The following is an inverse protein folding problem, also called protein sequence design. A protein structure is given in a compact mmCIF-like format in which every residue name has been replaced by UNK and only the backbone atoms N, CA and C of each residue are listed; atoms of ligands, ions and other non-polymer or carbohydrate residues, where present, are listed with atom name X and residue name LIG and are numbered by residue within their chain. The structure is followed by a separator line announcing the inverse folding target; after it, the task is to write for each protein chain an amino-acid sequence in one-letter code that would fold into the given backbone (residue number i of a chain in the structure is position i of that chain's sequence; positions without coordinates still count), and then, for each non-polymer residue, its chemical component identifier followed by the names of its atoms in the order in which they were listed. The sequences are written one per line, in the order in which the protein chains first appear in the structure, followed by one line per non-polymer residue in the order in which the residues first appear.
data_IF_009927017479
#
_entry.id   IF_009927017479
#
_cell.length_a   1.000
_cell.length_b   1.000
_cell.length_c   1.000
_cell.angle_alpha   90.00
_cell.angle_beta   90.00
_cell.angle_gamma   90.00
#
_symmetry.space_group_name_H-M   'P 1'
#
loop_
_entity.id
_entity.type
_entity.pdbx_description
1 polymer ?
#
# COMPACT_ATOMS: atom_id res chain seq x y z
N UNK A 1 -35.96 22.20 -4.73
CA UNK A 1 -35.92 20.15 -5.71
C UNK A 1 -35.15 19.55 -4.31
N UNK A 2 -36.05 18.13 -4.15
CA UNK A 2 -35.16 17.28 -3.72
C UNK A 2 -34.21 16.89 -3.92
N UNK A 3 -33.12 16.42 -3.17
CA UNK A 3 -31.45 15.74 -3.38
C UNK A 3 -31.65 14.60 -4.81
N UNK A 4 -33.14 13.91 -4.43
CA UNK A 4 -32.58 12.42 -4.56
C UNK A 4 -33.32 12.81 -6.59
N UNK A 5 -34.34 13.38 -7.01
CA UNK A 5 -34.75 13.75 -7.82
C UNK A 5 -33.52 14.79 -8.77
N UNK A 6 -33.16 15.89 -7.84
CA UNK A 6 -31.46 16.05 -8.65
C UNK A 6 -30.55 15.26 -8.92
N UNK A 7 -30.57 13.77 -8.56
CA UNK A 7 -29.20 13.27 -8.66
C UNK A 7 -30.03 12.36 -9.82
N UNK A 8 -31.22 12.09 -9.86
CA UNK A 8 -31.73 11.22 -11.08
C UNK A 8 -31.99 12.12 -12.52
N UNK A 9 -32.31 13.48 -12.29
CA UNK A 9 -31.89 14.46 -13.66
C UNK A 9 -30.46 14.42 -14.02
N UNK A 10 -29.39 14.32 -13.34
CA UNK A 10 -28.35 14.03 -13.85
C UNK A 10 -27.72 12.84 -14.14
N UNK A 11 -28.49 11.78 -13.66
CA UNK A 11 -28.33 10.25 -13.79
C UNK A 11 -29.09 10.25 -15.32
N UNK A 12 -30.18 10.41 -16.18
CA UNK A 12 -30.49 10.78 -16.92
C UNK A 12 -29.80 11.36 -17.94
N UNK A 13 -29.03 12.81 -17.52
CA UNK A 13 -28.43 13.42 -18.39
C UNK A 13 -26.98 12.63 -19.01
N UNK A 14 -26.34 11.87 -18.36
CA UNK A 14 -25.18 10.98 -18.39
C UNK A 14 -25.40 9.72 -19.90
N UNK A 15 -27.03 9.36 -19.60
CA UNK A 15 -27.41 8.05 -20.21
C UNK A 15 -28.59 8.93 -21.56
N UNK A 16 -28.08 9.96 -21.59
CA UNK A 16 -28.95 10.70 -22.78
C UNK A 16 -30.32 10.41 -22.68
N UNK A 17 -31.07 10.55 -21.78
CA UNK A 17 -32.35 9.65 -21.01
C UNK A 17 -33.30 11.24 -20.86
N UNK A 18 -34.68 11.35 -21.85
CA UNK A 18 -35.30 12.64 -21.23
C UNK A 18 -36.02 12.25 -19.67
N UNK A 19 -35.75 13.24 -18.93
CA UNK A 19 -36.21 12.92 -17.19
C UNK A 19 -37.18 14.16 -17.07
N UNK A 20 -38.24 13.91 -16.69
CA UNK A 20 -39.67 15.24 -16.14
C UNK A 20 -39.69 15.35 -14.64
N UNK A 21 -38.48 15.92 -13.97
CA UNK A 21 -38.25 15.90 -12.70
C UNK A 21 -39.74 16.45 -12.17
N UNK A 22 -40.40 17.32 -12.67
CA UNK A 22 -41.87 18.34 -12.11
C UNK A 22 -42.48 16.87 -11.52
N UNK A 23 -42.87 16.08 -12.57
CA UNK A 23 -43.48 15.13 -12.61
C UNK A 23 -44.10 14.12 -10.75
N UNK A 24 -43.20 14.35 -10.62
CA UNK A 24 -42.63 13.59 -9.23
C UNK A 24 -42.73 14.46 -7.99
N UNK A 25 -42.73 15.34 -7.99
CA UNK A 25 -43.09 16.39 -6.69
C UNK A 25 -43.67 16.11 -5.71
N UNK A 26 -43.59 15.84 -4.30
CA UNK A 26 -44.23 15.37 -3.40
C UNK A 26 -44.61 14.44 -3.13
N UNK A 27 -45.78 13.61 -3.17
CA UNK A 27 -45.86 12.24 -2.39
C UNK A 27 -45.46 11.33 -3.47
N UNK A 28 -45.37 11.78 -4.75
CA UNK A 28 -45.19 10.95 -6.12
C UNK A 28 -43.21 10.77 -5.78
N UNK A 29 -43.00 11.76 -5.03
CA UNK A 29 -41.27 10.93 -4.94
C UNK A 29 -41.16 10.20 -3.99
N UNK A 30 -41.52 9.86 -3.33
CA UNK A 30 -41.10 8.31 -2.55
C UNK A 30 -41.81 6.84 -3.03
N UNK A 31 -42.42 7.11 -4.20
CA UNK A 31 -42.86 5.81 -4.68
C UNK A 31 -41.51 5.68 -5.67
N UNK A 32 -41.42 6.85 -6.28
CA UNK A 32 -40.05 6.58 -7.68
C UNK A 32 -39.27 6.54 -6.88
N UNK A 33 -38.83 7.22 -5.45
CA UNK A 33 -37.62 6.26 -5.00
C UNK A 33 -37.19 4.95 -4.56
N UNK A 34 -38.31 4.78 -3.85
CA UNK A 34 -39.03 3.42 -3.78
C UNK A 34 -38.35 2.56 -4.56
N UNK A 35 -38.76 2.73 -6.23
CA UNK A 35 -39.19 1.94 -7.17
C UNK A 35 -37.08 1.89 -7.40
N UNK A 36 -36.61 2.69 -7.41
CA UNK A 36 -35.42 3.21 -7.91
C UNK A 36 -34.05 2.11 -6.82
N UNK A 37 -34.57 2.65 -5.70
CA UNK A 37 -33.76 1.98 -4.40
C UNK A 37 -33.65 0.46 -4.35
N UNK A 38 -34.99 -0.10 -4.87
CA UNK A 38 -35.01 -1.57 -5.12
C UNK A 38 -34.27 -2.01 -6.47
N UNK A 39 -34.35 -1.32 -7.49
CA UNK A 39 -33.31 -1.66 -8.43
C UNK A 39 -31.89 -1.81 -8.12
N UNK A 40 -31.52 -0.55 -7.47
CA UNK A 40 -30.37 -0.49 -7.32
C UNK A 40 -29.59 -1.71 -6.13
N UNK A 41 -30.58 -1.91 -5.18
CA UNK A 41 -30.23 -2.67 -4.32
C UNK A 41 -30.48 -4.60 -4.68
N UNK A 42 -30.99 -4.55 -6.05
CA UNK A 42 -31.16 -5.66 -6.91
C UNK A 42 -29.88 -5.71 -7.42
N UNK A 43 -29.46 -4.96 -8.29
CA UNK A 43 -28.48 -4.57 -9.32
C UNK A 43 -27.08 -5.13 -8.05
N UNK A 44 -27.22 -4.32 -6.85
CA UNK A 44 -25.64 -3.71 -5.94
C UNK A 44 -24.94 -5.01 -5.58
N UNK A 45 -26.72 -5.39 -4.57
CA UNK A 45 -26.45 -6.09 -3.59
C UNK A 45 -26.87 -7.51 -3.33
N UNK A 46 -28.31 -7.82 -3.87
CA UNK A 46 -28.85 -8.95 -3.70
C UNK A 46 -28.33 -10.17 -5.07
N UNK A 47 -28.56 -11.41 -4.57
CA UNK A 47 -27.58 -12.47 -5.21
C UNK A 47 -29.18 -13.56 -6.13
N UNK A 48 -28.89 -12.92 -7.07
CA UNK A 48 -30.05 -13.70 -7.96
C UNK A 48 -29.88 -15.42 -8.23
N UNK A 49 -30.82 -16.44 -8.04
CA UNK A 49 -30.59 -17.58 -8.56
C UNK A 49 -29.78 -17.98 -9.39
N UNK A 50 -29.84 -17.44 -10.26
CA UNK A 50 -28.84 -17.62 -12.04
C UNK A 50 -27.78 -17.02 -11.99
N UNK A 51 -27.24 -16.25 -10.83
CA UNK A 51 -25.69 -16.11 -10.72
C UNK A 51 -24.44 -17.12 -9.87
N UNK A 52 -23.84 -16.98 -10.54
CA UNK A 52 -22.47 -18.59 -9.83
C UNK A 52 -22.30 -17.99 -9.04
N UNK A 53 -21.48 -19.22 -8.07
CA UNK A 53 -22.01 -19.13 -6.42
C UNK A 53 -20.71 -18.47 -5.81
N UNK A 54 -19.35 -17.90 -6.73
CA UNK A 54 -18.25 -17.16 -6.77
C UNK A 54 -19.15 -15.67 -6.45
N UNK A 55 -19.72 -15.26 -7.45
CA UNK A 55 -20.67 -13.71 -7.38
C UNK A 55 -21.78 -13.18 -6.10
N UNK A 56 -22.00 -12.33 -5.90
CA UNK A 56 -22.24 -11.66 -4.67
C UNK A 56 -23.74 -10.60 -5.14
N UNK A 57 -23.74 -10.41 -5.93
CA UNK A 57 -24.31 -10.08 -7.05
C UNK A 57 -24.34 -9.39 -8.58
N UNK A 58 -25.23 -8.98 -9.21
CA UNK A 58 -24.79 -8.69 -11.14
C UNK A 58 -23.71 -7.79 -10.85
N UNK A 59 -23.80 -6.75 -10.33
CA UNK A 59 -22.51 -5.57 -10.20
C UNK A 59 -21.38 -6.15 -9.58
N UNK A 60 -21.21 -6.96 -8.56
CA UNK A 60 -20.30 -8.03 -8.68
C UNK A 60 -19.46 -8.36 -9.81
N UNK A 61 -20.32 -9.31 -10.53
CA UNK A 61 -19.72 -9.80 -11.59
C UNK A 61 -18.94 -8.72 -12.51
N UNK A 62 -19.70 -7.15 -13.09
CA UNK A 62 -19.61 -6.63 -14.11
C UNK A 62 -18.23 -6.05 -13.48
N UNK A 63 -18.24 -5.63 -12.33
CA UNK A 63 -16.92 -4.95 -11.59
C UNK A 63 -15.68 -5.76 -11.71
N UNK A 64 -15.63 -7.21 -11.39
CA UNK A 64 -14.57 -7.80 -11.35
C UNK A 64 -14.23 -7.92 -13.20
N UNK A 65 -15.04 -7.72 -14.34
CA UNK A 65 -14.84 -7.88 -15.71
C UNK A 65 -14.69 -6.52 -16.15
N UNK A 66 -14.91 -5.52 -15.52
CA UNK A 66 -15.25 -3.98 -16.22
C UNK A 66 -14.32 -2.54 -14.90
N UNK A 67 -14.00 -2.84 -14.35
CA UNK A 67 -13.54 -1.95 -13.61
C UNK A 67 -12.30 -1.25 -14.21
N UNK A 68 -11.52 -1.98 -14.63
CA UNK A 68 -10.46 -1.25 -15.33
C UNK A 68 -10.67 -0.40 -16.37
N UNK A 69 -11.71 -1.05 -17.41
CA UNK A 69 -12.35 0.01 -18.36
C UNK A 69 -12.89 1.06 -17.73
N UNK A 70 -13.53 1.01 -16.57
CA UNK A 70 -14.69 2.35 -16.52
C UNK A 70 -13.34 2.95 -16.12
N UNK A 71 -12.58 2.71 -14.91
CA UNK A 71 -11.86 3.36 -13.90
C UNK A 71 -10.70 4.47 -15.05
N UNK A 72 -10.29 3.69 -16.06
CA UNK A 72 -9.18 3.55 -17.14
C UNK A 72 -8.22 4.22 -17.00
N UNK A 73 -7.41 3.30 -16.05
CA UNK A 73 -5.90 4.13 -14.94
C UNK A 73 -4.62 4.67 -15.80
N UNK A 74 -4.56 5.71 -16.16
CA UNK A 74 -3.30 5.96 -17.09
C UNK A 74 -1.76 6.30 -16.43
N UNK A 75 -0.88 5.63 -16.65
CA UNK A 75 0.39 5.93 -16.04
C UNK A 75 1.13 7.18 -16.59
N UNK A 76 1.89 8.08 -15.85
CA UNK A 76 2.14 9.45 -16.36
C UNK A 76 1.34 9.93 -17.95
N UNK A 77 0.49 10.23 -17.59
CA UNK A 77 -0.52 11.10 -19.02
C UNK A 77 0.20 12.17 -19.75
N UNK A 78 0.51 12.99 -18.66
CA UNK A 78 0.87 14.60 -18.80
C UNK A 78 2.46 14.46 -18.47
N UNK A 79 3.35 13.88 -18.91
CA UNK A 79 5.23 13.81 -18.39
C UNK A 79 5.23 14.10 -16.68
N UNK A 80 3.87 14.15 -15.89
CA UNK A 80 3.99 14.30 -14.81
C UNK A 80 5.25 13.16 -13.77
N UNK A 81 5.56 12.33 -14.15
CA UNK A 81 7.09 11.48 -13.78
C UNK A 81 8.44 12.04 -14.40
N UNK A 82 8.62 12.65 -14.85
CA UNK A 82 9.35 13.61 -15.24
C UNK A 82 9.51 14.56 -14.30
N UNK A 83 8.41 15.29 -14.44
CA UNK A 83 8.32 16.41 -13.26
C UNK A 83 8.63 16.36 -12.26
N UNK A 84 7.92 14.52 -11.38
CA UNK A 84 8.58 14.12 -9.85
C UNK A 84 10.19 14.04 -10.19
N UNK A 85 10.68 13.72 -11.06
CA UNK A 85 12.05 12.69 -11.52
C UNK A 85 12.93 14.21 -11.08
N UNK A 86 12.75 15.19 -11.55
CA UNK A 86 13.05 16.35 -11.60
C UNK A 86 13.43 16.21 -10.40
N UNK A 87 12.41 17.10 -9.77
CA UNK A 87 12.46 16.95 -7.90
C UNK A 87 13.32 16.03 -7.13
N UNK A 88 12.94 15.16 -7.56
CA UNK A 88 13.99 14.03 -6.70
C UNK A 88 15.61 14.23 -7.21
N UNK A 89 15.73 14.79 -8.77
CA UNK A 89 17.18 14.88 -8.63
C UNK A 89 17.46 15.46 -7.86
N UNK A 90 17.41 16.90 -7.72
CA UNK A 90 17.88 18.10 -7.19
C UNK A 90 18.08 17.76 -5.91
N UNK A 91 17.30 16.94 -5.07
CA UNK A 91 17.38 16.61 -3.63
C UNK A 91 18.53 15.57 -3.22
N UNK A 92 18.82 14.17 -4.63
CA UNK A 92 19.46 13.89 -4.08
C UNK A 92 21.23 14.07 -4.93
N UNK A 93 20.75 14.73 -5.46
CA UNK A 93 22.59 15.12 -5.95
C UNK A 93 23.57 15.90 -5.03
N UNK A 94 22.43 16.22 -3.64
CA UNK A 94 23.46 16.41 -2.68
C UNK A 94 23.03 15.71 -1.36
N UNK A 95 22.17 14.11 -1.19
CA UNK A 95 22.15 13.83 -0.32
C UNK A 95 21.76 12.20 -0.46
N UNK A 96 22.89 11.37 0.27
CA UNK A 96 22.51 9.86 0.56
C UNK A 96 20.87 10.02 1.27
N UNK A 97 19.94 9.17 1.10
CA UNK A 97 18.56 8.87 1.28
C UNK A 97 18.49 7.28 1.77
N UNK A 98 18.23 7.20 2.51
CA UNK A 98 18.35 5.38 3.16
C UNK A 98 17.49 4.88 4.33
N UNK A 99 16.50 4.14 4.45
CA UNK A 99 16.50 3.57 5.67
C UNK A 99 17.21 3.86 6.73
N UNK A 100 16.67 4.38 7.71
CA UNK A 100 17.50 4.99 9.06
C UNK A 100 16.80 4.06 10.51
N UNK A 101 17.68 2.62 10.94
CA UNK A 101 17.36 2.03 11.67
C UNK A 101 18.86 2.01 12.88
N UNK A 102 18.38 2.49 13.93
CA UNK A 102 19.31 2.39 14.90
C UNK A 102 19.69 0.35 15.31
N UNK A 103 21.15 0.14 14.76
CA UNK A 103 21.26 -1.14 14.76
C UNK A 103 22.26 -1.55 16.13
N UNK A 104 22.20 -0.92 16.88
CA UNK A 104 23.19 -1.06 18.16
C UNK A 104 24.29 -1.41 17.70
N UNK A 105 24.81 -0.85 16.47
CA UNK A 105 26.77 -2.09 16.32
C UNK A 105 26.63 -3.19 16.22
N UNK A 106 25.30 -4.03 16.29
CA UNK A 106 24.82 -5.31 15.84
C UNK A 106 25.98 -5.58 14.31
N UNK A 107 26.33 -7.16 14.26
CA UNK A 107 26.87 -7.70 13.13
C UNK A 107 26.11 -7.70 11.78
N UNK A 108 26.31 -7.83 10.88
CA UNK A 108 25.67 -8.08 9.42
C UNK A 108 24.43 -9.31 9.53
N UNK A 109 25.23 -10.31 10.20
CA UNK A 109 24.06 -11.40 10.21
C UNK A 109 23.00 -11.30 11.24
N UNK A 110 23.16 -10.91 12.49
CA UNK A 110 22.50 -10.44 13.81
C UNK A 110 21.42 -9.21 12.93
N UNK A 111 21.87 -8.30 12.12
CA UNK A 111 20.80 -7.33 11.69
C UNK A 111 19.89 -8.36 10.63
N UNK A 112 20.59 -9.03 9.62
CA UNK A 112 19.68 -9.70 8.75
C UNK A 112 18.95 -10.93 9.51
N UNK A 113 18.66 -11.65 10.75
CA UNK A 113 18.31 -12.31 11.39
C UNK A 113 17.07 -11.33 12.58
N UNK A 114 17.20 -10.31 12.34
CA UNK A 114 16.23 -9.20 13.19
C UNK A 114 15.35 -9.16 12.43
N UNK A 115 16.21 -8.51 11.24
CA UNK A 115 15.20 -7.98 10.29
C UNK A 115 14.12 -9.00 9.56
N UNK A 116 14.55 -10.28 9.18
CA UNK A 116 14.10 -11.24 8.56
C UNK A 116 12.69 -11.53 9.56
N UNK A 117 12.88 -11.97 10.78
CA UNK A 117 11.89 -12.30 11.50
C UNK A 117 10.70 -11.44 11.95
N UNK A 118 11.80 -10.00 11.83
CA UNK A 118 10.79 -8.55 11.99
C UNK A 118 9.50 -8.26 10.81
N UNK A 119 10.20 -8.18 9.82
CA UNK A 119 9.44 -8.22 8.06
C UNK A 119 8.50 -8.76 7.80
N UNK A 120 8.37 -9.83 8.36
CA UNK A 120 7.78 -11.04 7.93
C UNK A 120 6.18 -10.83 9.04
N UNK A 121 6.13 -10.20 9.95
CA UNK A 121 5.40 -9.66 10.81
C UNK A 121 5.01 -8.15 10.80
N UNK A 122 5.38 -7.37 9.89
CA UNK A 122 5.21 -6.13 9.32
C UNK A 122 3.37 -5.94 8.34
N UNK A 123 2.81 -6.26 9.43
CA UNK A 123 1.13 -6.47 8.60
C UNK A 123 0.69 -5.57 9.70
N UNK A 124 0.14 -3.89 9.42
CA UNK A 124 -0.94 -3.64 10.15
C UNK A 124 -0.78 -3.12 11.18
N UNK A 125 0.52 -3.06 11.81
CA UNK A 125 1.70 -2.84 12.82
C UNK A 125 2.60 -2.11 12.73
N UNK A 126 3.23 -1.24 13.44
CA UNK A 126 3.93 -0.39 13.59
C UNK A 126 5.61 -0.76 14.48
N UNK A 127 5.99 -2.52 14.20
CA UNK A 127 7.52 -3.10 14.62
C UNK A 127 8.48 -2.14 15.45
N UNK A 128 8.38 -0.88 15.22
CA UNK A 128 9.25 0.07 16.56
C UNK A 128 8.47 1.06 17.29
N UNK A 129 6.81 0.97 17.39
CA UNK A 129 6.38 1.38 18.28
C UNK A 129 6.06 1.21 19.60
N UNK A 130 6.74 -0.36 19.75
CA UNK A 130 6.94 -0.13 21.26
C UNK A 130 8.07 0.22 21.71
N UNK A 131 9.15 -0.52 21.24
CA UNK A 131 10.91 0.12 21.06
C UNK A 131 11.48 -0.78 20.26
N UNK A 132 12.88 -0.50 20.08
CA UNK A 132 13.51 -0.80 19.29
C UNK A 132 14.23 -2.60 19.01
N UNK A 133 13.74 -2.95 17.88
CA UNK A 133 13.92 -4.79 18.06
C UNK A 133 15.46 -5.05 17.94
N UNK A 134 16.12 -4.12 17.69
CA UNK A 134 17.55 -4.59 18.08
C UNK A 134 18.03 -4.47 19.68
N UNK A 135 17.20 -3.82 20.35
CA UNK A 135 17.34 -3.92 21.67
C UNK A 135 16.70 -5.27 22.04
N UNK A 136 15.76 -5.42 22.08
CA UNK A 136 14.67 -6.66 22.34
C UNK A 136 15.66 -8.08 21.70
N UNK A 137 16.62 -8.34 20.39
CA UNK A 137 17.57 -8.80 20.13
C UNK A 137 18.36 -8.79 21.00
N UNK A 138 18.86 -8.00 21.48
CA UNK A 138 20.21 -7.99 22.42
C UNK A 138 19.89 -9.03 24.24
N UNK A 139 18.51 -8.69 24.57
CA UNK A 139 17.98 -9.31 25.98
C UNK A 139 17.36 -11.06 24.93
N UNK A 140 16.99 -11.15 24.09
CA UNK A 140 16.12 -11.92 23.83
C UNK A 140 16.67 -12.87 22.19
N UNK A 141 18.08 -13.22 22.36
CA UNK A 141 18.74 -13.27 21.19
C UNK A 141 18.05 -14.76 20.68
N UNK A 142 17.41 -15.58 21.37
CA UNK A 142 17.01 -17.37 21.20
C UNK A 142 15.70 -16.75 19.91
N UNK A 143 15.07 -15.55 20.29
CA UNK A 143 13.92 -15.70 19.49
C UNK A 143 14.15 -15.20 17.96
N UNK A 144 15.25 -15.19 17.54
CA UNK A 144 15.89 -15.16 16.76
C UNK A 144 16.88 -15.79 15.92
N UNK A 145 16.99 -16.54 16.93
CA UNK A 145 17.99 -18.13 16.23
C UNK A 145 16.71 -19.03 15.24
N UNK A 146 16.88 -19.77 14.23
CA UNK A 146 16.44 -19.98 13.43
C UNK A 146 16.31 -21.57 14.00
N UNK A 147 17.26 -22.06 14.40
CA UNK A 147 17.17 -23.65 14.96
C UNK A 147 16.39 -23.79 16.46
N UNK A 148 16.58 -22.32 17.05
CA UNK A 148 15.29 -22.53 18.32
C UNK A 148 14.19 -22.28 18.40
N UNK A 149 13.90 -21.22 17.07
CA UNK A 149 12.44 -21.13 16.63
C UNK A 149 11.92 -22.21 16.28
N UNK A 150 11.76 -22.79 15.16
CA UNK A 150 11.64 -23.71 14.28
C UNK A 150 10.77 -24.64 15.28
N UNK A 151 11.37 -25.36 16.55
CA UNK A 151 9.85 -26.07 16.56
C UNK A 151 9.85 -25.73 18.39
N UNK A 152 9.61 -24.06 18.80
CA UNK A 152 9.61 -23.49 20.37
C UNK A 152 8.18 -22.21 19.89
N UNK A 153 7.04 -21.89 19.93
CA UNK A 153 5.85 -21.63 19.92
C UNK A 153 6.40 -20.30 21.09
N UNK A 154 7.02 -20.53 22.18
CA UNK A 154 6.93 -19.62 23.43
C UNK A 154 8.20 -18.20 22.61
N UNK A 155 9.04 -18.84 22.23
CA UNK A 155 9.73 -18.10 21.38
C UNK A 155 9.18 -17.34 20.51
N UNK A 156 8.29 -17.45 19.84
CA UNK A 156 7.75 -16.72 18.82
C UNK A 156 6.54 -15.91 19.58
N UNK A 157 5.91 -16.68 20.44
CA UNK A 157 4.96 -15.85 21.21
C UNK A 157 5.88 -14.76 21.66
N UNK A 158 6.64 -14.69 22.46
CA UNK A 158 7.76 -13.44 23.30
C UNK A 158 7.92 -12.22 22.04
N UNK A 159 8.18 -12.82 20.78
CA UNK A 159 8.68 -12.26 19.77
C UNK A 159 7.09 -11.04 19.36
N UNK A 160 6.04 -11.94 19.07
CA UNK A 160 4.77 -10.98 18.56
C UNK A 160 4.61 -10.57 19.83
N UNK A 161 4.51 -10.65 21.13
CA UNK A 161 4.11 -10.15 22.10
C UNK A 161 4.99 -8.50 22.34
N UNK A 162 6.08 -8.76 22.46
CA UNK A 162 7.04 -7.47 22.28
C UNK A 162 6.34 -6.85 21.00
N UNK A 163 6.19 -6.99 19.72
CA UNK A 163 5.98 -6.08 18.54
C UNK A 163 4.44 -5.88 18.71
N UNK A 164 3.36 -6.33 19.93
CA UNK A 164 2.40 -6.21 19.59
C UNK A 164 1.39 -6.63 18.58
N UNK A 165 1.99 -7.88 17.99
CA UNK A 165 1.29 -8.53 17.51
C UNK A 165 0.19 -9.27 17.28
N UNK A 166 -0.68 -9.39 18.42
CA UNK A 166 -1.86 -9.90 18.79
C UNK A 166 -2.58 -10.60 17.45
N UNK A 167 -2.96 -9.38 16.90
CA UNK A 167 -4.22 -9.80 16.08
C UNK A 167 -3.50 -10.84 15.08
N UNK A 168 -4.37 -12.05 14.25
CA UNK A 168 -4.08 -12.75 13.60
C UNK A 168 -2.63 -13.78 13.61
N UNK A 169 -2.87 -13.90 15.11
CA UNK A 169 -1.60 -15.33 15.06
C UNK A 169 -2.09 -16.75 14.81
N UNK A 170 -3.10 -16.96 14.66
CA UNK A 170 -3.25 -18.09 14.11
C UNK A 170 -2.51 -18.20 12.88
N UNK A 171 -1.91 -17.34 11.85
CA UNK A 171 -1.21 -17.03 10.79
C UNK A 171 0.61 -16.52 11.39
N UNK A 172 0.20 -15.39 11.77
CA UNK A 172 1.94 -14.73 12.30
C UNK A 172 2.82 -15.95 13.31
N UNK A 173 2.32 -17.09 14.01
CA UNK A 173 2.76 -18.11 14.29
C UNK A 173 3.62 -19.02 13.31
N UNK A 174 2.61 -19.62 12.15
CA UNK A 174 3.19 -20.56 11.14
C UNK A 174 4.18 -19.58 10.65
N UNK A 175 3.78 -18.22 10.18
CA UNK A 175 5.04 -17.72 9.53
C UNK A 175 6.05 -17.69 9.76
N UNK A 176 6.11 -17.64 11.37
CA UNK A 176 7.41 -17.20 12.37
C UNK A 176 8.57 -18.95 12.22
N UNK A 177 7.57 -19.94 12.55
CA UNK A 177 7.97 -21.32 12.37
C UNK A 177 8.99 -21.91 11.11
N UNK A 178 7.28 -21.56 10.11
CA UNK A 178 8.20 -22.03 8.78
C UNK A 178 9.22 -21.41 8.17
N UNK A 179 9.28 -20.10 8.11
CA UNK A 179 10.66 -19.47 8.35
C UNK A 179 11.79 -19.56 8.68
N UNK A 180 11.59 -19.92 9.95
CA UNK A 180 12.79 -20.47 10.76
C UNK A 180 12.95 -21.98 10.07
N UNK A 181 12.28 -22.81 10.20
CA UNK A 181 12.45 -23.72 9.24
C UNK A 181 13.27 -23.73 7.62
N UNK A 182 12.69 -22.80 6.91
CA UNK A 182 13.10 -22.09 5.70
C UNK A 182 14.90 -22.45 5.64
N UNK A 183 15.27 -21.05 6.62
CA UNK A 183 16.47 -20.70 7.18
C UNK A 183 16.99 -21.85 7.39
N UNK A 184 16.70 -22.76 8.43
CA UNK A 184 17.45 -24.32 8.86
C UNK A 184 18.08 -25.00 7.47
N UNK A 185 16.60 -25.16 6.78
CA UNK A 185 16.64 -26.34 5.84
C UNK A 185 17.68 -25.62 4.21
N UNK A 186 17.30 -24.69 4.23
CA UNK A 186 18.12 -24.28 2.82
C UNK A 186 19.34 -22.85 3.41
N UNK A 187 19.46 -22.46 4.21
CA UNK A 187 20.61 -20.71 4.50
C UNK A 187 21.09 -21.25 5.68
N UNK A 188 21.56 -22.51 6.23
CA UNK A 188 22.96 -22.93 7.13
C UNK A 188 22.11 -22.11 8.25
N UNK A 189 21.22 -22.01 8.66
CA UNK A 189 20.04 -21.45 10.34
C UNK A 189 20.69 -19.89 9.77
N UNK A 190 20.48 -19.44 9.20
CA UNK A 190 20.86 -17.66 8.64
C UNK A 190 20.58 -16.85 7.94
N UNK A 191 19.85 -15.88 8.32
CA UNK A 191 19.24 -15.47 7.04
C UNK A 191 19.66 -14.63 5.99
N UNK A 192 21.34 -14.27 6.82
CA UNK A 192 22.15 -13.70 5.80
C UNK A 192 22.51 -14.31 4.68
N UNK A 193 22.68 -16.00 4.80
CA UNK A 193 23.22 -16.77 3.75
C UNK A 193 22.23 -16.64 2.87
N UNK A 194 20.93 -16.07 2.69
CA UNK A 194 20.50 -16.18 1.55
C UNK A 194 20.85 -15.32 0.49
N UNK A 195 21.55 -14.51 0.79
CA UNK A 195 22.25 -13.34 -0.77
C UNK A 195 23.31 -13.82 -0.75
N UNK A 196 24.52 -15.08 -0.16
CA UNK A 196 25.39 -15.82 -0.73
C UNK A 196 24.49 -17.23 -1.45
N UNK A 197 23.80 -17.98 -1.20
CA UNK A 197 23.07 -18.93 -1.66
C UNK A 197 22.52 -18.78 -2.93
N UNK A 198 22.13 -17.59 -3.30
CA UNK A 198 21.03 -16.90 -4.37
C UNK A 198 22.22 -16.29 -5.28
N UNK A 199 23.44 -16.41 -4.92
CA UNK A 199 24.37 -15.63 -5.71
C UNK A 199 24.14 -13.97 -6.01
N UNK A 200 23.51 -13.32 -5.06
CA UNK A 200 23.38 -11.94 -4.98
C UNK A 200 22.20 -11.60 -6.12
N UNK A 201 21.02 -12.76 -6.37
CA UNK A 201 20.13 -11.99 -7.50
C UNK A 201 19.30 -12.17 -7.02
N UNK A 202 18.74 -10.53 -7.10
CA UNK A 202 17.39 -10.00 -6.24
C UNK A 202 16.13 -10.67 -6.97
N UNK A 203 16.37 -11.38 -7.98
CA UNK A 203 15.04 -12.37 -8.96
C UNK A 203 14.78 -13.49 -7.99
N UNK A 204 15.61 -13.91 -8.03
CA UNK A 204 16.14 -15.39 -7.17
C UNK A 204 15.64 -15.06 -5.56
N UNK A 205 16.60 -14.26 -5.36
CA UNK A 205 16.05 -14.53 -3.66
C UNK A 205 14.49 -14.01 -3.41
N UNK A 206 13.58 -13.42 -3.98
CA UNK A 206 12.31 -12.30 -4.13
C UNK A 206 11.63 -14.05 -4.60
N UNK A 207 11.56 -15.10 -4.97
CA UNK A 207 10.83 -15.78 -6.10
C UNK A 207 11.35 -16.98 -4.66
N UNK A 208 12.21 -17.12 -3.94
CA UNK A 208 12.62 -18.29 -3.22
C UNK A 208 11.75 -17.36 -1.89
N UNK A 209 12.02 -16.33 -1.48
CA UNK A 209 11.18 -15.98 -0.19
C UNK A 209 9.83 -15.54 -0.29
N UNK A 210 9.18 -15.51 -1.30
CA UNK A 210 7.63 -16.16 -1.59
C UNK A 210 7.09 -16.95 -2.54
N UNK A 211 7.90 -18.02 -2.40
CA UNK A 211 7.54 -19.88 -2.71
C UNK A 211 6.37 -20.07 -2.27
N UNK A 212 6.46 -19.71 -0.85
CA UNK A 212 4.42 -20.38 -0.22
C UNK A 212 4.12 -19.44 0.64
N UNK A 213 3.30 -18.91 0.63
CA UNK A 213 2.44 -18.31 1.44
C UNK A 213 3.14 -18.41 2.83
N UNK A 214 2.88 -19.69 3.11
CA UNK A 214 3.46 -19.93 4.82
C UNK A 214 4.55 -19.19 5.22
N UNK A 215 5.21 -18.49 4.52
CA UNK A 215 6.80 -17.98 4.84
C UNK A 215 6.08 -16.43 5.35
N UNK A 216 5.28 -16.23 5.10
CA UNK A 216 4.50 -14.69 5.38
C UNK A 216 5.23 -13.54 4.57
N UNK A 217 6.16 -14.10 3.81
CA UNK A 217 6.87 -12.84 2.65
C UNK A 217 5.66 -13.02 1.41
N UNK A 218 4.47 -11.54 1.64
CA UNK A 218 4.44 -11.13 0.09
C UNK A 218 5.52 -10.64 -0.64
N UNK A 219 5.63 -10.84 -2.16
CA UNK A 219 6.27 -9.52 -2.74
C UNK A 219 7.05 -8.19 -2.50
N UNK A 220 5.78 -7.73 -1.10
CA UNK A 220 6.07 -6.29 -0.92
C UNK A 220 6.98 -6.55 0.21
N UNK A 221 6.86 -7.36 0.86
CA UNK A 221 7.81 -7.77 2.11
C UNK A 221 9.12 -7.85 1.70
N UNK A 222 9.38 -8.90 0.72
CA UNK A 222 10.20 -9.68 0.14
C UNK A 222 11.01 -8.22 -0.24
N UNK A 223 10.69 -7.23 -0.76
CA UNK A 223 11.23 -6.05 -1.47
C UNK A 223 11.96 -5.18 -0.23
N UNK A 224 10.62 -5.13 0.38
CA UNK A 224 11.13 -4.14 1.66
C UNK A 224 12.34 -4.64 2.35
N UNK A 225 12.35 -5.92 2.99
CA UNK A 225 13.49 -6.83 3.38
C UNK A 225 14.96 -6.39 2.98
N UNK A 226 14.87 -6.85 1.40
CA UNK A 226 15.82 -6.10 0.22
C UNK A 226 16.53 -5.34 0.46
N UNK A 227 15.36 -4.35 0.17
CA UNK A 227 15.94 -2.81 0.43
C UNK A 227 16.35 -2.90 1.79
N UNK A 228 16.17 -2.72 2.70
CA UNK A 228 16.63 -2.89 4.14
C UNK A 228 17.73 -3.43 4.42
N UNK A 229 18.10 -4.48 3.76
CA UNK A 229 19.75 -5.10 3.86
C UNK A 229 20.74 -4.64 2.77
N UNK A 230 20.09 -3.81 2.10
CA UNK A 230 21.51 -2.86 1.43
C UNK A 230 21.60 -1.71 2.04
N UNK A 231 20.32 -1.12 2.44
CA UNK A 231 20.72 0.08 2.82
C UNK A 231 21.08 0.53 4.26
N UNK A 232 21.12 -1.13 5.47
CA UNK A 232 21.77 -1.29 6.56
C UNK A 232 23.35 -1.72 5.42
N UNK A 233 24.09 -1.87 4.71
CA UNK A 233 25.05 -1.90 4.22
C UNK A 233 25.50 -4.02 4.84
N UNK A 234 24.19 -4.58 5.34
CA UNK A 234 24.41 -6.04 5.40
C UNK A 234 24.61 -6.57 3.81
N UNK A 235 24.09 -6.89 2.82
CA UNK A 235 24.51 -6.85 1.66
C UNK A 235 24.49 -6.34 0.58
N UNK A 236 25.71 -7.02 -0.57
CA UNK A 236 25.45 -6.19 -2.14
C UNK A 236 25.07 -7.30 -2.85
N UNK A 237 24.20 -6.51 -3.55
CA UNK A 237 23.23 -7.38 -4.99
C UNK A 237 24.57 -7.48 -6.36
N UNK A 238 24.75 -8.51 -6.49
CA UNK A 238 25.38 -8.75 -7.75
C UNK A 238 24.69 -8.32 -9.49
N UNK A 239 23.47 -8.96 -9.15
CA UNK A 239 22.34 -9.07 -10.48
C UNK A 239 20.95 -8.52 -9.98
N UNK A 240 20.43 -7.51 -11.15
CA UNK A 240 19.06 -7.41 -10.57
C UNK A 240 17.71 -6.61 -9.43
N UNK A 241 19.50 -5.67 -9.03
CA UNK A 241 18.80 -4.88 -7.97
C UNK A 241 17.55 -3.63 -8.22
N UNK A 242 17.73 -3.50 -9.77
CA UNK A 242 16.41 -2.77 -10.42
C UNK A 242 15.26 -3.02 -10.17
N UNK A 243 15.10 -4.43 -10.05
CA UNK A 243 14.11 -5.07 -10.16
C UNK A 243 13.50 -5.11 -8.61
N UNK A 244 14.03 -4.03 -7.59
CA UNK A 244 13.30 -4.05 -6.33
C UNK A 244 12.36 -2.59 -6.37
N UNK A 245 11.03 -2.65 -6.60
CA UNK A 245 9.90 -1.20 -6.27
C UNK A 245 9.72 -0.90 -5.46
N UNK A 246 9.42 0.35 -5.49
CA UNK A 246 8.79 1.29 -4.66
C UNK A 246 7.64 0.50 -3.61
N UNK A 247 7.71 0.48 -2.22
CA UNK A 247 6.12 -0.65 -1.81
C UNK A 247 5.46 0.14 -1.99
N UNK A 248 4.15 -0.65 -2.07
CA UNK A 248 3.20 -0.13 -2.81
C UNK A 248 2.36 0.22 -1.40
N UNK A 249 2.00 1.13 -0.77
CA UNK A 249 0.78 1.24 0.81
C UNK A 249 -0.07 2.41 0.18
N UNK A 250 -1.28 2.57 1.40
CA UNK A 250 -1.90 3.78 1.14
C UNK A 250 -1.23 5.20 1.53
N UNK A 251 0.51 5.36 1.66
CA UNK A 251 0.82 6.31 1.48
C UNK A 251 1.64 6.96 0.17
N UNK A 252 2.19 5.63 0.13
CA UNK A 252 2.22 6.01 -1.66
C UNK A 252 1.85 5.67 -2.65
N UNK A 253 0.25 5.22 -2.49
CA UNK A 253 -0.80 5.77 -3.47
C UNK A 253 -1.48 6.64 -3.42
N UNK A 254 -1.51 7.44 -2.29
CA UNK A 254 -2.21 8.68 -2.23
C UNK A 254 -1.38 10.02 -2.66
N UNK A 255 0.29 9.74 -2.79
CA UNK A 255 1.15 10.39 -3.59
C UNK A 255 1.17 10.36 -4.86
N UNK A 256 0.89 9.13 -5.18
CA UNK A 256 1.13 9.09 -6.67
C UNK A 256 -0.19 9.33 -7.61
N UNK A 257 -1.36 9.45 -6.63
CA UNK A 257 -2.66 9.78 -7.12
C UNK A 257 -2.52 11.60 -7.35
N UNK A 258 -1.73 12.00 -5.73
CA UNK A 258 -2.10 13.39 -5.90
C UNK A 258 -1.13 14.38 -7.00
N UNK A 259 -0.07 13.64 -7.09
CA UNK A 259 1.47 13.91 -8.28
C UNK A 259 0.78 14.07 -9.64
N UNK A 260 -0.45 13.19 -8.99
CA UNK A 260 -0.82 12.23 -10.80
C UNK A 260 0.15 11.83 -11.77
N UNK A 261 1.05 11.15 -11.26
CA UNK A 261 2.04 9.89 -12.05
C UNK A 261 1.31 9.11 -12.28
N UNK A 262 -0.35 8.70 -10.98
CA UNK A 262 -1.18 7.65 -11.57
C UNK A 262 -2.35 8.83 -11.76
N UNK A 263 -3.37 8.55 -13.04
CA UNK A 263 -4.51 8.95 -13.06
C UNK A 263 -5.59 8.28 -13.52
N UNK A 264 -6.66 8.40 -13.17
CA UNK A 264 -8.27 7.97 -13.50
C UNK A 264 -9.25 8.61 -14.12
N UNK A 265 -10.06 8.13 -14.96
CA UNK A 265 -11.07 9.16 -15.50
C UNK A 265 -12.18 9.39 -14.87
N UNK A 266 -12.41 8.82 -13.34
CA UNK A 266 -13.22 9.18 -12.31
C UNK A 266 -12.05 9.50 -11.22
N UNK A 267 -12.69 10.15 -10.02
CA UNK A 267 -11.84 9.60 -8.67
C UNK A 267 -12.60 8.39 -8.40
N UNK A 268 -11.68 7.47 -7.59
CA UNK A 268 -11.84 6.46 -7.12
C UNK A 268 -12.71 5.85 -6.43
N UNK A 269 -13.90 4.56 -7.03
CA UNK A 269 -14.90 4.44 -6.17
C UNK A 269 -14.73 4.24 -4.40
N UNK A 270 -15.59 4.57 -3.54
CA UNK A 270 -15.68 3.77 -2.18
C UNK A 270 -15.12 2.22 -1.89
N UNK A 271 -14.86 2.10 -1.28
CA UNK A 271 -14.40 0.53 -0.83
C UNK A 271 -15.50 -0.47 -0.69
N UNK A 272 -16.92 0.21 -0.27
CA UNK A 272 -18.04 -0.17 -0.40
C UNK A 272 -18.73 -0.54 -2.05
N UNK A 273 -18.29 -0.33 -3.05
CA UNK A 273 -18.86 -0.32 -4.24
C UNK A 273 -17.18 -1.47 -4.50
N UNK A 274 -16.15 -1.52 -4.24
CA UNK A 274 -14.97 -2.33 -4.64
C UNK A 274 -15.13 -3.84 -3.81
N UNK A 275 -15.97 -4.42 -4.29
CA UNK A 275 -16.37 -5.16 -4.25
C UNK A 275 -15.34 -6.91 -4.21
N UNK A 276 -14.59 -7.18 -3.38
CA UNK A 276 -13.28 -8.18 -3.21
C UNK A 276 -11.97 -7.42 -3.60
N UNK A 277 -11.96 -6.17 -3.70
CA UNK A 277 -10.56 -5.30 -3.55
C UNK A 277 -9.94 -5.29 -5.61
N UNK A 278 -10.90 -5.46 -6.51
CA UNK A 278 -10.58 -4.83 -7.70
C UNK A 278 -9.92 -4.07 -7.97
N UNK A 279 -10.34 -2.75 -7.64
CA UNK A 279 -10.06 -1.80 -7.75
C UNK A 279 -9.03 -1.27 -6.85
N UNK A 280 -8.52 -1.67 -5.23
CA UNK A 280 -7.32 -1.91 -4.56
C UNK A 280 -6.04 -2.58 -5.38
N UNK A 281 -6.58 -4.14 -5.81
CA UNK A 281 -5.45 -4.74 -6.52
C UNK A 281 -4.57 -4.11 -7.35
N UNK A 282 -6.07 -3.25 -8.54
CA UNK A 282 -5.34 -2.76 -10.17
C UNK A 282 -4.54 -1.67 -9.58
N UNK A 283 -4.69 -1.00 -8.08
CA UNK A 283 -4.08 0.91 -7.69
C UNK A 283 -2.77 0.29 -7.07
N UNK A 284 -3.03 -0.75 -6.77
CA UNK A 284 -1.62 -1.36 -5.70
C UNK A 284 -0.68 -1.86 -6.98
N UNK A 285 -0.53 -2.33 -7.92
CA UNK A 285 -0.19 -2.77 -9.11
C UNK A 285 0.39 -1.29 -9.82
N UNK A 286 -0.34 -0.64 -10.06
CA UNK A 286 -0.34 0.85 -11.06
C UNK A 286 0.75 1.64 -10.50
N UNK A 287 0.11 1.50 -8.93
CA UNK A 287 0.93 2.74 -8.06
C UNK A 287 2.83 2.21 -8.02
N UNK A 288 2.98 1.11 -8.00
CA UNK A 288 4.56 0.89 -8.67
C UNK A 288 4.74 0.76 -9.50
N UNK A 289 4.34 0.69 -10.52
CA UNK A 289 4.25 0.98 -11.99
C UNK A 289 4.59 2.25 -12.48
N UNK A 290 3.79 3.52 -11.67
CA UNK A 290 4.19 4.59 -11.36
C UNK A 290 5.63 5.51 -11.19
N UNK A 291 5.74 4.28 -9.93
CA UNK A 291 7.06 5.34 -9.01
C UNK A 291 7.85 4.59 -9.57
N UNK A 292 7.98 3.41 -10.66
CA UNK A 292 9.01 2.75 -11.44
C UNK A 292 9.25 3.38 -12.84
N UNK A 293 7.91 4.51 -13.66
CA UNK A 293 7.83 5.22 -14.25
C UNK A 293 8.85 6.01 -14.28
N UNK A 294 8.70 6.89 -13.21
CA UNK A 294 9.20 8.02 -12.12
C UNK A 294 11.17 8.01 -12.50
N UNK A 295 11.52 6.23 -11.70
CA UNK A 295 12.42 5.87 -11.93
C UNK A 295 12.95 6.20 -13.15
N UNK A 296 12.81 5.38 -13.93
CA UNK A 296 12.51 5.68 -15.80
C UNK A 296 13.15 7.04 -16.11
N UNK A 297 12.16 7.54 -16.21
CA UNK A 297 12.33 8.87 -16.58
C UNK A 297 13.51 10.00 -15.94
N UNK A 298 14.09 9.50 -14.63
CA UNK A 298 14.62 10.29 -13.74
C UNK A 298 16.26 9.77 -14.63
N UNK A 299 16.38 8.59 -15.46
CA UNK A 299 17.57 7.88 -16.19
C UNK A 299 17.98 8.50 -17.05
N UNK A 300 16.76 9.11 -17.76
CA UNK A 300 17.22 10.27 -18.97
C UNK A 300 17.33 11.63 -18.32
N UNK A 301 17.61 11.91 -17.48
CA UNK A 301 17.94 13.53 -17.00
C UNK A 301 19.79 13.28 -17.21
N UNK A 302 20.30 14.22 -18.08
CA UNK A 302 22.02 14.36 -17.57
C UNK A 302 22.64 14.20 -16.58
N UNK A 303 23.33 13.55 -16.21
CA UNK A 303 24.09 13.76 -15.21
C UNK A 303 23.23 13.33 -13.93
N UNK A 304 22.94 12.54 -14.15
CA UNK A 304 21.31 12.62 -12.97
C UNK A 304 22.28 11.55 -11.85
N UNK A 305 21.78 11.73 -10.96
CA UNK A 305 21.85 11.22 -9.16
C UNK A 305 21.02 10.18 -8.87
N UNK A 306 20.20 9.32 -10.00
CA UNK A 306 19.06 8.58 -9.94
C UNK A 306 19.60 7.24 -9.15
N UNK A 307 19.43 6.79 -7.76
CA UNK A 307 19.82 5.31 -7.14
C UNK A 307 19.61 4.56 -7.83
N UNK A 308 20.69 3.47 -7.61
CA UNK A 308 20.44 2.29 -8.54
C UNK A 308 18.87 1.14 -8.38
N UNK A 309 18.17 1.55 -7.82
CA UNK A 309 16.91 0.93 -7.64
C UNK A 309 15.67 1.66 -7.28
N UNK A 310 14.42 1.32 -7.56
CA UNK A 310 13.12 2.24 -7.19
C UNK A 310 13.02 2.29 -5.86
N UNK A 311 13.34 0.96 -5.29
CA UNK A 311 12.55 1.36 -4.11
C UNK A 311 13.88 1.65 -2.91
N UNK A 312 15.08 2.41 -3.65
CA UNK A 312 15.79 2.97 -2.65
C UNK A 312 14.89 4.70 -2.35
N UNK A 313 13.86 4.89 -3.27
CA UNK A 313 12.98 6.74 -3.23
C UNK A 313 11.93 5.81 -1.95
N UNK A 314 11.71 5.00 -2.17
CA UNK A 314 10.78 4.46 -0.76
C UNK A 314 10.15 5.05 0.26
N UNK A 315 12.00 5.23 1.11
CA UNK A 315 11.41 5.84 2.50
C UNK A 315 11.43 7.27 2.40
N UNK A 316 11.53 8.51 1.59
CA UNK A 316 11.59 9.83 1.08
C UNK A 316 9.47 9.68 0.74
N UNK A 317 9.22 9.00 -0.27
CA UNK A 317 7.70 8.86 -0.24
C UNK A 317 6.51 8.49 0.30
N UNK A 318 7.19 7.77 1.04
CA UNK A 318 6.11 6.77 2.26
C UNK A 318 6.49 8.38 3.52
N UNK A 319 7.54 8.66 3.94
CA UNK A 319 7.87 9.55 4.93
C UNK A 319 7.16 10.88 4.62
N UNK A 320 7.29 11.21 3.34
CA UNK A 320 5.85 12.70 2.51
C UNK A 320 4.92 12.27 2.81
N UNK A 321 4.46 11.04 2.36
CA UNK A 321 2.78 10.81 2.52
C UNK A 321 2.37 10.76 3.91
N UNK A 322 3.61 9.86 5.16
CA UNK A 322 3.10 10.18 6.37
C UNK A 322 3.42 11.20 7.13
N UNK A 323 4.02 12.71 6.91
CA UNK A 323 4.39 13.51 7.14
C UNK A 323 3.30 14.66 6.78
N UNK A 324 3.64 15.17 5.14
CA UNK A 324 3.59 16.05 4.79
C UNK A 324 2.04 15.75 4.00
N UNK A 325 1.57 14.95 3.22
CA UNK A 325 0.72 14.22 2.60
C UNK A 325 -0.42 13.66 3.10
N UNK A 326 -0.75 13.69 4.38
CA UNK A 326 -2.02 13.03 5.00
C UNK A 326 -3.06 13.48 4.24
N UNK A 327 -4.23 12.63 4.16
CA UNK A 327 -5.48 12.33 4.12
C UNK A 327 -6.27 13.51 4.56
N UNK A 328 -6.22 14.10 5.81
CA UNK A 328 -6.76 15.05 6.43
C UNK A 328 -5.89 16.84 6.16
N UNK A 329 -4.85 15.97 6.45
CA UNK A 329 -4.01 17.39 6.62
C UNK A 329 -2.66 17.46 5.54
N UNK A 330 -2.43 18.28 4.79
CA UNK A 330 -1.33 18.74 3.90
C UNK A 330 -0.73 20.09 4.19
N UNK A 331 0.53 19.96 4.00
CA UNK A 331 1.24 21.07 3.81
C UNK A 331 2.02 21.42 2.40
N UNK A 332 0.76 21.93 1.98
CA UNK A 332 0.91 22.44 0.18
C UNK A 332 -0.23 23.49 0.08
N UNK A 333 -0.19 24.61 -0.62
CA UNK A 333 -1.16 25.48 -1.34
C UNK A 333 -2.45 25.09 -1.65
N UNK A 334 -3.50 25.18 -1.26
CA UNK A 334 -3.93 26.73 -0.47
C UNK A 334 -4.21 26.21 1.11
N UNK A 335 -3.62 25.36 1.49
CA UNK A 335 -3.62 25.13 3.20
C UNK A 335 -1.91 25.69 3.36
N UNK A 336 -1.75 25.31 5.08
CA UNK A 336 -0.91 25.84 5.28
C UNK A 336 0.55 25.26 5.37
N UNK A 337 2.05 25.77 4.98
CA UNK A 337 3.32 25.34 5.30
C UNK A 337 3.23 24.65 6.59
N UNK A 338 4.29 24.38 6.92
CA UNK A 338 4.61 23.60 8.19
C UNK A 338 5.46 23.80 9.34
N UNK A 339 5.04 24.38 10.12
CA UNK A 339 5.81 25.47 11.35
C UNK A 339 7.34 24.81 11.85
N UNK A 340 8.23 25.67 11.88
CA UNK A 340 9.22 25.69 12.28
C UNK A 340 9.95 24.83 13.03
N UNK A 341 9.01 24.95 14.05
CA UNK A 341 9.45 24.19 15.65
C UNK A 341 9.25 22.62 14.55
N UNK A 342 7.95 22.72 14.20
CA UNK A 342 7.84 21.17 13.63
C UNK A 342 8.96 20.45 12.64
N UNK A 343 9.35 21.39 11.74
CA UNK A 343 10.62 20.90 10.55
C UNK A 343 11.97 20.87 11.28
N UNK A 344 12.22 21.20 12.19
CA UNK A 344 13.12 21.37 13.40
C UNK A 344 13.14 20.09 14.02
N UNK A 345 11.93 19.45 14.32
CA UNK A 345 11.66 18.19 14.95
C UNK A 345 11.82 16.93 14.25
N UNK A 346 12.54 17.05 12.90
CA UNK A 346 11.98 15.77 12.34
C UNK A 346 13.81 15.80 11.94
N UNK A 347 13.94 14.32 12.00
CA UNK A 347 15.18 13.93 11.46
C UNK A 347 15.62 14.44 10.32
N UNK A 348 17.33 15.08 9.88
CA UNK A 348 17.40 15.72 8.84
C UNK A 348 16.94 14.95 7.35
N UNK A 349 17.38 13.53 7.26
CA UNK A 349 16.26 13.72 6.23
C UNK A 349 14.64 13.65 5.44
N UNK A 350 14.19 13.59 7.18
CA UNK A 350 12.83 14.10 7.14
C UNK A 350 12.24 15.64 6.42
N UNK A 351 13.17 16.04 6.58
CA UNK A 351 13.16 18.02 6.67
C UNK A 351 13.18 17.95 4.98
N UNK A 352 14.30 17.14 4.11
CA UNK A 352 14.10 16.92 2.66
C UNK A 352 12.80 16.81 2.08
N UNK A 353 11.49 16.75 2.79
CA UNK A 353 10.27 16.63 1.99
C UNK A 353 9.70 18.16 2.11
N UNK A 354 10.02 18.88 2.27
CA UNK A 354 9.98 20.52 2.53
C UNK A 354 10.81 21.23 1.54
N UNK A 355 10.51 22.03 1.19
CA UNK A 355 10.89 23.07 0.69
C UNK A 355 11.34 24.10 1.43
N UNK A 356 12.34 25.45 0.96
CA UNK A 356 12.84 26.25 1.87
C UNK A 356 11.22 27.26 2.34
N UNK A 357 10.62 27.14 1.57
CA UNK A 357 8.76 27.98 1.53
C UNK A 357 7.94 26.91 2.82
N UNK A 358 8.78 25.77 3.10
CA UNK A 358 8.40 24.68 4.50
C UNK A 358 7.10 24.27 3.55
N UNK A 359 6.86 24.30 2.47
CA UNK A 359 5.36 23.60 1.25
C UNK A 359 6.67 22.11 1.31
N UNK A 360 5.32 21.20 1.06
CA UNK A 360 6.01 19.98 0.44
C UNK A 360 6.64 20.04 -0.76
N UNK A 361 7.72 19.44 -1.12
CA UNK A 361 8.11 18.80 -2.30
C UNK A 361 7.73 19.45 -3.88
N UNK A 362 6.16 18.51 -3.76
CA UNK A 362 5.52 18.59 -4.91
C UNK A 362 4.31 19.32 -5.03
N UNK A 363 4.67 20.50 -4.06
CA UNK A 363 3.25 21.19 -3.88
C UNK A 363 3.05 22.24 -5.24
N UNK A 364 3.95 22.72 -6.12
CA UNK A 364 4.38 22.95 -7.43
C UNK A 364 3.45 21.98 -8.69
N UNK A 365 3.38 20.23 -8.35
CA UNK A 365 3.34 19.26 -9.54
C UNK A 365 1.95 19.08 -8.99
N UNK A 366 1.33 19.08 -7.69
CA UNK A 366 -0.03 18.63 -7.44
C UNK A 366 -0.86 19.84 -7.76
N UNK A 367 -1.72 19.82 -9.09
CA UNK A 367 -3.43 19.77 -9.39
C UNK A 367 -3.98 20.27 -7.87
N UNK A 368 -5.11 21.22 -8.19
CA UNK A 368 -5.87 21.53 -6.86
C UNK A 368 -6.47 20.39 -6.56
N UNK A 369 -7.31 20.09 -7.50
CA UNK A 369 -8.38 19.10 -7.52
C UNK A 369 -7.54 17.39 -7.43
N UNK A 370 -6.50 17.08 -7.54
CA UNK A 370 -5.86 16.36 -7.54
C UNK A 370 -5.30 15.88 -6.04
N UNK A 371 -5.43 17.12 -4.96
CA UNK A 371 -4.79 17.39 -3.97
C UNK A 371 -5.63 16.79 -2.86
N UNK A 372 -7.19 15.94 -3.41
CA UNK A 372 -7.90 15.62 -2.68
C UNK A 372 -8.19 14.54 -2.26
N UNK A 373 -7.63 13.71 -3.63
CA UNK A 373 -7.73 12.42 -3.60
C UNK A 373 -6.77 11.48 -2.94
N UNK A 374 -7.31 10.28 -2.54
CA UNK A 374 -6.93 9.24 -1.55
C UNK A 374 -7.12 7.82 -2.21
N UNK A 375 -5.97 7.46 -1.27
CA UNK A 375 -5.65 5.84 -2.20
C UNK A 375 -6.93 4.99 -1.41
N UNK A 376 -7.02 4.01 -2.17
CA UNK A 376 -8.69 3.02 -2.30
C UNK A 376 -7.94 1.93 -0.30
N UNK A 377 -9.46 1.53 0.17
CA UNK A 377 -9.23 0.56 1.03
C UNK A 377 -9.20 -0.57 0.82
N UNK A 378 -8.70 -1.63 1.35
CA UNK A 378 -8.84 -3.16 1.07
C UNK A 378 -9.90 -3.67 2.48
N UNK A 379 -10.92 -4.27 1.90
CA UNK A 379 -11.96 -4.87 2.74
C UNK A 379 -11.50 -6.51 2.60
N UNK A 380 -11.94 -6.67 3.98
CA UNK A 380 -11.50 -8.59 4.00
C UNK A 380 -12.35 -9.26 3.63
N UNK A 381 -11.58 -10.26 2.57
CA UNK A 381 -12.60 -11.28 2.17
C UNK A 381 -13.70 -12.36 2.95
N UNK A 382 -12.45 -12.36 4.00
CA UNK A 382 -13.05 -13.91 4.95
C UNK A 382 -13.30 -13.20 6.79
N UNK A 383 -13.30 -11.99 7.00
CA UNK A 383 -13.54 -11.78 7.93
C UNK A 383 -15.26 -11.82 8.51
N UNK A 384 -14.97 -11.76 10.41
CA UNK A 384 -16.62 -11.72 10.86
C UNK A 384 -17.61 -10.87 9.71
N UNK A 385 -17.16 -9.78 8.94
CA UNK A 385 -17.35 -8.77 8.39
C UNK A 385 -17.19 -8.51 7.04
N UNK A 386 -16.75 -9.76 6.51
CA UNK A 386 -16.29 -9.47 5.26
C UNK A 386 -16.72 -9.89 4.14
N UNK A 387 -16.46 -9.69 2.91
CA UNK A 387 -17.58 -9.52 1.59
C UNK A 387 -18.37 -11.12 1.63
N UNK A 388 -17.97 -12.22 2.04
CA UNK A 388 -18.40 -13.43 2.26
C UNK A 388 -19.06 -13.50 3.27
N UNK A 389 -19.56 -12.38 4.40
CA UNK A 389 -20.68 -12.51 5.07
C UNK A 389 -21.85 -11.34 5.38
N UNK A 390 -21.09 -10.22 4.14
CA UNK A 390 -22.35 -9.23 3.93
C UNK A 390 -23.39 -9.96 2.42
N UNK A 391 -23.31 -10.80 2.25
CA UNK A 391 -24.68 -11.05 1.46
C UNK A 391 -26.33 -11.60 1.82
N UNK A 392 -26.78 -10.38 0.92
CA UNK A 392 -28.18 -10.57 0.85
C UNK A 392 -29.06 -11.60 -0.24
N UNK A 393 -30.09 -11.72 -0.03
CA UNK A 393 -30.98 -12.60 -0.96
C UNK A 393 -31.98 -11.99 -1.10
N UNK A 394 -32.87 -12.69 -2.20
CA UNK A 394 -33.72 -11.93 -2.89
C UNK A 394 -34.97 -11.16 -1.41
N UNK A 395 -34.57 -12.02 -0.70
CA UNK A 395 -35.94 -11.64 0.21
C UNK A 395 -35.31 -9.81 0.79
N UNK A 396 -33.62 -9.65 0.85
CA UNK A 396 -33.29 -8.63 1.24
C UNK A 396 -32.84 -8.87 2.86
N UNK A 397 -32.22 -7.78 3.48
CA UNK A 397 -31.86 -7.40 4.83
C UNK A 397 -30.53 -8.58 4.27
N UNK A 398 -29.60 -7.79 5.43
CA UNK A 398 -27.67 -8.52 5.34
C UNK A 398 -27.14 -7.34 5.31
N UNK A 399 -26.03 -7.72 4.88
CA UNK A 399 -24.51 -6.52 5.15
C UNK A 399 -23.44 -6.23 5.07
N UNK A 400 -22.45 -5.65 5.11
CA UNK A 400 -21.04 -5.68 5.55
C UNK A 400 -21.34 -4.68 7.04
N UNK A 401 -20.97 -5.31 7.92
CA UNK A 401 -20.68 -4.23 9.10
C UNK A 401 -19.54 -4.12 9.17
N UNK A 402 -19.49 -2.39 9.10
CA UNK A 402 -18.19 -2.11 9.61
C UNK A 402 -17.49 -1.96 10.60
#
# INVERSE_FOLDING_TARGET
MSNFLNFLEKLAQYCDVKFDSERFRGEGEYELAANVLNEINRFLYQKKTTLPSEYISEFHKYWKEHHEEVLAPKVNPNRECLAVATVLEDIYQGNTIKVQLDTLDLDKEEIANVRFFTAIQDFNIDVHARSNPFEFYKRHPDCFKPEKVKDNDLLVDELLNFLGAQSQRDKRKPWMLNSAKLLVEKYDSSAYRINEVHSGDVIEIVKALTAEERYGFSTKKAHMFLRDMADLGVWKYKRNIEKLDVMSDKNTMRVSLRTGILQFRIPLLASFLDVFCYQYSMVDRLNREAWRKVWEEWGEIPDNHRPPTPASMDYLIFRLGKIACRPNKRFCPPEKEVNEKKLESLIPQDRLIFKDDRYCIFSGICQLERKILNAPNSISIEGRTGWKSGKTNEGGGGGISS
#
